data_IF_213805808437
#
_entry.id   IF_213805808437
#
_cell.length_a   1.000
_cell.length_b   1.000
_cell.length_c   1.000
_cell.angle_alpha   90.00
_cell.angle_beta   90.00
_cell.angle_gamma   90.00
#
_symmetry.space_group_name_H-M   'P 1'
#
loop_
_entity.id
_entity.type
_entity.pdbx_description
1 polymer ?
#
# COMPACT_ATOMS: atom_id res chain seq x y z
N UNK A 1 3.88 11.44 -1.06
CA UNK A 1 4.94 10.69 -1.96
C UNK A 1 5.33 11.09 -3.10
N UNK A 2 6.08 11.11 -3.62
CA UNK A 2 5.72 11.21 -5.36
C UNK A 2 6.02 9.71 -5.57
N UNK A 3 5.21 8.91 -6.21
CA UNK A 3 5.42 7.59 -7.27
C UNK A 3 5.99 7.35 -8.01
N UNK A 4 6.91 6.74 -8.74
CA UNK A 4 7.24 6.69 -10.27
C UNK A 4 6.05 6.69 -11.17
N UNK A 5 5.17 5.06 -10.71
CA UNK A 5 4.43 4.86 -11.90
C UNK A 5 3.21 4.28 -10.54
N UNK A 6 2.07 4.62 -10.94
CA UNK A 6 0.93 3.83 -10.18
C UNK A 6 0.81 2.39 -10.83
N UNK A 7 0.77 1.38 -9.84
CA UNK A 7 0.44 -0.27 -10.56
C UNK A 7 -0.99 -0.24 -11.18
N UNK A 8 -1.95 0.24 -10.52
CA UNK A 8 -3.78 0.29 -11.02
C UNK A 8 -3.81 1.34 -12.29
N UNK A 9 -2.96 2.10 -12.58
CA UNK A 9 -3.71 3.18 -13.38
C UNK A 9 -2.38 3.60 -14.66
N UNK A 10 -1.15 2.90 -14.13
CA UNK A 10 0.04 3.35 -14.88
C UNK A 10 0.09 4.85 -15.01
N UNK A 11 -0.32 5.69 -14.19
CA UNK A 11 -0.01 6.88 -14.34
C UNK A 11 1.51 7.50 -13.69
N UNK A 12 2.62 8.11 -14.08
CA UNK A 12 3.18 8.18 -13.78
C UNK A 12 3.59 9.56 -12.74
N UNK A 13 4.85 9.31 -12.22
CA UNK A 13 5.14 10.79 -11.35
C UNK A 13 4.30 11.57 -10.96
N UNK A 14 3.02 10.88 -9.86
CA UNK A 14 1.85 11.18 -9.29
C UNK A 14 2.15 11.05 -8.65
N UNK A 15 1.67 11.65 -7.10
CA UNK A 15 1.19 11.49 -5.84
C UNK A 15 0.73 10.79 -5.36
N UNK A 16 1.51 9.61 -4.59
CA UNK A 16 0.93 8.23 -4.14
C UNK A 16 1.54 7.81 -2.18
N UNK A 17 1.22 6.76 -2.47
CA UNK A 17 2.00 5.64 -1.27
C UNK A 17 2.35 4.32 -1.94
N UNK A 18 3.01 3.72 -1.21
CA UNK A 18 3.56 2.16 -1.13
C UNK A 18 3.48 1.37 -0.45
N UNK A 19 2.55 0.30 -0.87
CA UNK A 19 2.27 -1.01 -0.11
C UNK A 19 3.68 -1.00 0.80
N UNK A 20 4.02 -1.23 2.31
CA UNK A 20 5.09 -1.82 2.55
C UNK A 20 5.66 -3.03 2.64
N UNK A 21 4.21 -4.05 2.37
CA UNK A 21 4.35 -5.25 2.01
C UNK A 21 4.58 -5.95 0.93
N UNK A 22 4.10 -5.79 -0.62
CA UNK A 22 4.17 -5.87 -1.71
C UNK A 22 4.82 -5.22 -2.78
N UNK A 23 5.72 -4.09 -2.04
CA UNK A 23 6.45 -2.99 -2.54
C UNK A 23 5.14 -2.11 -3.83
N UNK A 24 4.17 -2.18 -3.96
CA UNK A 24 3.30 -1.87 -5.10
C UNK A 24 3.31 -0.68 -4.95
N UNK A 25 3.15 0.55 -5.91
CA UNK A 25 2.70 1.89 -5.70
C UNK A 25 1.25 2.34 -5.91
N UNK A 26 0.65 3.01 -5.52
CA UNK A 26 -0.51 3.38 -5.60
C UNK A 26 -0.36 4.82 -5.18
N UNK A 27 -1.23 5.48 -6.62
CA UNK A 27 -1.29 6.79 -6.55
C UNK A 27 -2.83 7.43 -5.58
N UNK A 28 -3.08 8.42 -4.87
CA UNK A 28 -3.96 8.95 -4.40
C UNK A 28 -5.37 9.35 -5.00
N UNK A 29 -5.02 9.37 -6.70
CA UNK A 29 -6.28 9.35 -7.05
C UNK A 29 -6.90 8.13 -7.28
N UNK A 30 -6.44 6.89 -7.51
CA UNK A 30 -6.90 5.61 -7.07
C UNK A 30 -7.29 5.14 -5.61
N UNK A 31 -6.58 5.57 -5.01
CA UNK A 31 -6.91 5.32 -3.38
C UNK A 31 -8.35 5.87 -3.10
N UNK A 32 -8.69 7.34 -3.44
CA UNK A 32 -9.76 8.19 -3.93
C UNK A 32 -11.19 6.65 -4.23
N UNK A 33 -10.69 7.01 -5.75
CA UNK A 33 -11.79 6.22 -6.55
C UNK A 33 -12.26 5.13 -5.64
N UNK A 34 -11.21 4.21 -5.19
CA UNK A 34 -11.52 2.96 -5.01
C UNK A 34 -11.58 2.87 -2.90
N UNK A 35 -12.15 4.08 -2.61
CA UNK A 35 -12.27 3.77 -1.25
C UNK A 35 -11.42 3.17 -0.64
N UNK A 36 -9.89 3.63 -0.18
CA UNK A 36 -9.17 2.68 0.67
C UNK A 36 -9.00 1.38 0.45
N UNK A 37 -8.16 1.30 -0.70
CA UNK A 37 -7.22 0.05 -0.59
C UNK A 37 -6.37 -0.26 0.02
N UNK A 38 -5.75 0.61 0.72
CA UNK A 38 -4.61 0.86 1.97
C UNK A 38 -5.15 0.95 3.13
N UNK A 39 -5.02 0.31 4.10
CA UNK A 39 -5.18 0.27 5.60
C UNK A 39 -3.62 0.13 6.53
N UNK A 40 -3.83 0.71 7.75
CA UNK A 40 -2.52 0.47 8.50
C UNK A 40 -2.68 -1.03 8.99
N UNK A 41 -1.75 -1.37 8.92
CA UNK A 41 -1.43 -3.07 9.14
C UNK A 41 -1.47 -3.46 11.11
N UNK A 42 -2.25 -3.96 11.35
CA UNK A 42 -2.67 -3.98 12.63
C UNK A 42 -1.36 -4.07 13.94
N UNK A 43 -0.39 -4.94 13.51
CA UNK A 43 0.89 -5.26 13.91
C UNK A 43 2.04 -4.45 14.11
N UNK A 44 2.45 -3.50 12.83
CA UNK A 44 3.33 -2.80 12.71
C UNK A 44 2.87 -1.82 12.31
N UNK A 45 1.70 -0.85 11.99
CA UNK A 45 1.13 0.20 11.44
C UNK A 45 1.71 1.17 10.62
N UNK A 46 2.03 -0.15 9.55
CA UNK A 46 2.68 0.63 8.20
C UNK A 46 1.29 0.60 7.30
N UNK A 47 1.49 0.67 6.30
CA UNK A 47 -0.09 0.91 4.99
C UNK A 47 0.18 -0.13 4.17
N UNK A 48 0.04 -1.24 4.48
CA UNK A 48 -0.59 -2.04 3.29
C UNK A 48 -1.61 -2.08 2.76
N UNK A 49 -1.79 -2.58 1.16
CA UNK A 49 -3.21 -2.87 0.63
C UNK A 49 -3.77 -3.69 0.90
N UNK A 50 -5.22 -3.74 0.70
CA UNK A 50 -6.47 -4.88 1.08
C UNK A 50 -5.44 -5.57 0.84
N UNK A 51 -5.37 -6.65 -0.51
CA UNK A 51 -5.19 -7.86 -1.11
C UNK A 51 -3.54 -8.47 0.33
N UNK A 52 -2.88 -7.28 0.63
CA UNK A 52 -1.88 -7.73 1.33
C UNK A 52 -2.93 -7.93 2.83
N UNK A 53 -3.84 -6.73 3.08
CA UNK A 53 -4.38 -7.26 4.34
C UNK A 53 -5.31 -8.36 4.71
N UNK A 54 -5.81 -9.03 3.51
CA UNK A 54 -6.44 -9.85 3.36
C UNK A 54 -5.89 -11.24 3.23
N UNK A 55 -4.81 -11.10 2.85
CA UNK A 55 -4.02 -12.27 2.55
C UNK A 55 -3.14 -12.54 3.61
N UNK A 56 -2.58 -11.31 4.83
CA UNK A 56 -2.20 -11.35 5.92
C UNK A 56 -2.77 -11.61 7.10
N UNK A 57 -2.58 -12.65 7.50
CA UNK A 57 -2.83 -12.93 9.24
C UNK A 57 -1.89 -12.65 10.28
N UNK A 58 -0.57 -12.68 9.97
CA UNK A 58 0.60 -12.30 10.47
C UNK A 58 1.40 -11.44 9.71
N UNK A 59 1.93 -10.31 10.45
CA UNK A 59 3.30 -9.18 9.11
C UNK A 59 4.42 -10.14 9.78
N UNK A 60 5.14 -10.89 8.89
CA UNK A 60 6.58 -11.63 8.66
C UNK A 60 7.47 -10.55 8.58
N UNK A 61 7.43 -9.24 9.61
CA UNK A 61 8.45 -8.73 9.29
C UNK A 61 9.20 -8.95 10.95
N UNK A 62 10.49 -9.54 10.48
CA UNK A 62 11.56 -10.02 11.63
C UNK A 62 12.65 -8.67 12.28
N UNK A 63 11.43 -7.58 11.75
CA UNK A 63 12.48 -6.36 12.26
C UNK A 63 11.48 -5.77 13.62
N UNK A 64 10.67 -6.17 14.37
CA UNK A 64 10.05 -5.92 15.37
C UNK A 64 9.64 -7.30 16.20
N UNK A 65 10.79 -8.17 16.49
CA UNK A 65 11.69 -9.23 17.55
C UNK A 65 12.39 -8.70 18.38
#
# INVERSE_FOLDING_TARGET
MKIPICDTCKAKHVEGVVCRHCDNYYCYDCLDLHKSNLRPCPTCGEFICNECFEGMVECDNPRYK
#
